data_IF_254368485774
#
_entry.id   IF_254368485774
#
_cell.length_a   1.000
_cell.length_b   1.000
_cell.length_c   1.000
_cell.angle_alpha   90.00
_cell.angle_beta   90.00
_cell.angle_gamma   90.00
#
_symmetry.space_group_name_H-M   'P 1'
#
loop_
_entity.id
_entity.type
_entity.pdbx_description
1 polymer ?
#
# COMPACT_ATOMS: atom_id res chain seq x y z
N UNK A 1 -24.80 -11.73 23.29
CA UNK A 1 -23.84 -12.43 23.70
C UNK A 1 -22.38 -11.38 24.44
N UNK A 2 -21.79 -11.55 25.46
CA UNK A 2 -21.10 -10.76 25.92
C UNK A 2 -19.34 -10.86 25.59
N UNK A 3 -18.94 -10.04 24.76
CA UNK A 3 -17.83 -10.40 24.25
C UNK A 3 -16.60 -9.85 25.08
N UNK A 4 -16.22 -8.96 25.49
CA UNK A 4 -15.37 -7.64 26.30
C UNK A 4 -14.79 -8.68 26.71
N UNK A 5 -14.66 -9.87 27.22
CA UNK A 5 -13.28 -10.67 28.44
C UNK A 5 -12.61 -11.67 26.85
N UNK A 6 -13.32 -11.99 25.97
CA UNK A 6 -12.38 -12.35 24.83
C UNK A 6 -11.39 -11.35 24.26
N UNK A 7 -11.38 -9.89 24.27
CA UNK A 7 -10.46 -9.42 23.80
C UNK A 7 -9.05 -9.32 24.35
N UNK A 8 -7.87 -9.89 23.20
CA UNK A 8 -6.35 -9.15 23.87
C UNK A 8 -6.01 -8.08 24.01
N UNK A 9 -5.57 -7.80 24.96
CA UNK A 9 -5.25 -6.48 25.48
C UNK A 9 -4.84 -5.41 24.72
N UNK A 10 -4.06 -5.56 23.62
CA UNK A 10 -3.82 -4.79 23.06
C UNK A 10 -4.66 -4.65 21.45
N UNK A 11 -6.13 -5.04 21.62
CA UNK A 11 -6.95 -4.39 21.50
C UNK A 11 -7.67 -3.84 21.52
N UNK A 12 -7.96 -3.37 23.11
CA UNK A 12 -8.64 -2.28 23.83
C UNK A 12 -7.91 -0.98 23.51
N UNK A 13 -6.87 -0.32 22.57
CA UNK A 13 -6.21 0.62 22.98
C UNK A 13 -6.71 0.71 20.85
N UNK A 14 -7.05 0.34 20.10
CA UNK A 14 -7.56 0.21 18.78
C UNK A 14 -8.73 1.54 18.69
N UNK A 15 -8.36 2.38 18.23
CA UNK A 15 -9.31 3.13 18.07
C UNK A 15 -9.61 3.53 16.78
N UNK A 16 -11.13 4.36 16.50
CA UNK A 16 -11.16 4.46 14.44
C UNK A 16 -10.68 6.00 14.69
N UNK A 17 -10.56 5.79 13.52
CA UNK A 17 -9.52 7.15 12.80
C UNK A 17 -10.68 8.47 12.66
N UNK A 18 -10.29 9.30 13.15
CA UNK A 18 -11.25 10.42 13.92
C UNK A 18 -10.95 11.11 12.02
N UNK A 19 -10.04 10.97 11.35
CA UNK A 19 -9.91 11.24 10.18
C UNK A 19 -10.82 11.09 9.31
N UNK A 20 -11.32 9.53 9.49
CA UNK A 20 -12.25 8.99 9.11
C UNK A 20 -13.64 9.47 8.58
N UNK A 21 -14.30 10.11 9.91
CA UNK A 21 -15.67 10.64 10.16
C UNK A 21 -15.14 11.53 9.59
N UNK A 22 -14.44 12.50 9.80
CA UNK A 22 -14.22 13.94 9.16
C UNK A 22 -14.41 13.61 7.58
N UNK A 23 -13.82 12.49 6.66
CA UNK A 23 -13.84 12.40 5.68
C UNK A 23 -15.82 12.57 4.72
N UNK A 24 -16.15 11.64 5.86
CA UNK A 24 -17.88 11.20 5.08
C UNK A 24 -18.39 12.72 5.08
N UNK A 25 -18.09 13.28 6.22
CA UNK A 25 -18.85 15.07 6.30
C UNK A 25 -18.33 15.65 4.92
N UNK A 26 -17.32 15.52 4.42
CA UNK A 26 -16.46 16.05 2.74
C UNK A 26 -17.45 15.93 1.62
N UNK A 27 -17.96 14.94 1.79
CA UNK A 27 -18.96 14.76 0.92
C UNK A 27 -20.18 15.66 0.15
N UNK A 28 -20.84 16.11 1.02
CA UNK A 28 -21.97 16.78 1.66
C UNK A 28 -22.29 18.02 0.25
N UNK A 29 -22.91 18.27 -0.19
CA UNK A 29 -23.64 18.94 -1.41
C UNK A 29 -22.82 20.62 -0.29
N UNK A 30 -22.31 21.26 -1.47
CA UNK A 30 -22.06 22.83 -0.86
C UNK A 30 -20.08 22.37 0.18
N UNK A 31 -19.99 21.87 0.53
CA UNK A 31 -18.87 21.56 1.20
C UNK A 31 -17.93 21.19 -0.19
N UNK A 32 -16.58 22.07 0.15
CA UNK A 32 -15.19 21.95 -0.45
C UNK A 32 -14.08 21.70 0.52
N UNK A 33 -13.53 20.22 0.23
CA UNK A 33 -12.95 19.63 1.46
C UNK A 33 -11.64 19.65 0.65
N UNK A 34 -10.42 20.86 1.61
CA UNK A 34 -9.08 20.83 1.17
C UNK A 34 -8.48 19.55 2.08
N UNK A 35 -9.32 18.83 2.98
CA UNK A 35 -8.54 17.78 4.35
C UNK A 35 -8.26 16.27 3.68
N UNK A 36 -8.29 15.94 2.37
CA UNK A 36 -8.41 14.92 1.49
C UNK A 36 -6.71 15.02 1.27
N UNK A 37 -6.41 13.92 1.84
CA UNK A 37 -5.10 12.78 1.37
C UNK A 37 -4.82 12.02 0.57
N UNK A 38 -5.82 12.06 -0.28
CA UNK A 38 -6.10 10.82 -1.53
C UNK A 38 -5.92 11.62 -2.77
N UNK A 39 -4.61 10.73 -3.41
CA UNK A 39 -4.27 11.40 -5.05
C UNK A 39 -5.63 11.60 -6.21
N UNK A 40 -5.62 12.14 -6.54
CA UNK A 40 -6.92 12.51 -7.80
C UNK A 40 -6.39 11.18 -8.92
N UNK A 41 -7.61 10.73 -9.03
CA UNK A 41 -7.86 9.53 -10.33
C UNK A 41 -7.35 9.98 -11.53
N UNK A 42 -7.52 11.03 -12.19
CA UNK A 42 -7.07 11.82 -13.39
C UNK A 42 -5.76 11.74 -13.56
N UNK A 43 -5.07 11.15 -12.31
CA UNK A 43 -3.50 11.52 -12.22
C UNK A 43 -2.50 9.86 -12.48
N UNK A 44 -3.43 9.28 -12.83
CA UNK A 44 -3.56 7.23 -12.83
C UNK A 44 -3.51 7.33 -14.23
N UNK A 45 -2.34 6.47 -14.56
CA UNK A 45 -1.57 5.97 -15.87
C UNK A 45 -2.20 4.90 -15.97
N UNK A 46 -3.53 4.83 -16.45
CA UNK A 46 -4.74 3.80 -16.26
C UNK A 46 -4.15 2.86 -18.07
N UNK A 47 -3.21 3.49 -18.85
CA UNK A 47 -2.91 2.51 -19.99
C UNK A 47 -1.41 1.92 -19.63
N UNK A 48 -1.18 2.74 -19.04
CA UNK A 48 0.46 1.79 -18.38
C UNK A 48 0.39 0.62 -17.35
N UNK A 49 -0.45 0.68 -16.60
CA UNK A 49 -0.97 0.19 -15.57
C UNK A 49 -1.75 -1.46 -16.17
N UNK A 50 -2.43 -1.43 -17.74
CA UNK A 50 -2.65 -2.03 -18.25
C UNK A 50 -1.76 -3.14 -18.78
N UNK A 51 -1.08 -2.13 -19.55
CA UNK A 51 0.46 -2.52 -20.20
C UNK A 51 1.08 -3.79 -19.44
N UNK A 52 1.65 -2.94 -17.96
CA UNK A 52 2.70 -3.99 -17.02
C UNK A 52 1.77 -5.08 -16.62
N UNK A 53 0.53 -4.72 -16.49
CA UNK A 53 -0.35 -6.37 -15.58
C UNK A 53 -0.30 -7.18 -16.77
N UNK A 54 -0.66 -7.15 -17.97
CA UNK A 54 -0.57 -8.14 -19.28
C UNK A 54 1.11 -8.56 -19.15
N UNK A 55 1.72 -7.56 -19.32
CA UNK A 55 3.42 -8.36 -19.40
C UNK A 55 3.52 -9.30 -18.06
N UNK A 56 3.18 -8.57 -16.78
CA UNK A 56 3.80 -9.60 -15.94
C UNK A 56 2.50 -10.90 -15.92
N UNK A 57 2.00 -10.99 -16.33
CA UNK A 57 0.72 -11.92 -16.52
C UNK A 57 1.45 -12.88 -18.01
N UNK A 58 1.90 -12.69 -18.88
CA UNK A 58 2.54 -13.03 -20.00
C UNK A 58 3.55 -13.70 -20.15
N UNK A 59 4.58 -12.72 -19.28
CA UNK A 59 6.04 -13.09 -19.36
C UNK A 59 6.13 -13.70 -17.84
N UNK A 60 5.69 -13.92 -17.31
CA UNK A 60 5.75 -15.24 -15.92
C UNK A 60 4.68 -15.20 -15.10
N UNK A 61 3.66 -15.76 -15.91
CA UNK A 61 2.56 -16.54 -15.52
C UNK A 61 2.13 -17.42 -14.31
N UNK A 62 3.22 -18.25 -14.00
CA UNK A 62 3.43 -18.65 -12.92
C UNK A 62 3.93 -18.07 -11.36
N UNK A 63 4.86 -17.40 -11.60
CA UNK A 63 5.24 -16.72 -10.35
C UNK A 63 4.19 -15.06 -9.96
N UNK A 64 3.54 -14.46 -11.20
CA UNK A 64 2.50 -13.55 -10.96
C UNK A 64 1.46 -14.28 -10.03
N UNK A 65 0.97 -15.30 -9.87
CA UNK A 65 -0.11 -15.81 -9.29
C UNK A 65 0.13 -16.87 -8.29
N UNK A 66 1.23 -17.57 -7.89
CA UNK A 66 2.41 -18.18 -7.03
C UNK A 66 2.52 -17.36 -5.94
N UNK A 67 2.62 -18.24 -4.70
CA UNK A 67 3.13 -17.61 -3.68
C UNK A 67 4.57 -17.42 -3.85
N UNK A 68 4.99 -15.82 -3.50
CA UNK A 68 6.34 -14.99 -3.95
C UNK A 68 7.33 -15.39 -2.49
N UNK A 69 8.50 -14.52 -2.99
CA UNK A 69 9.40 -14.11 -1.96
C UNK A 69 8.89 -13.36 -0.66
N UNK A 70 9.56 -14.16 0.48
CA UNK A 70 9.09 -13.23 1.65
C UNK A 70 9.66 -11.14 1.35
N UNK A 71 10.46 -11.06 1.26
CA UNK A 71 11.46 -10.34 0.97
C UNK A 71 10.78 -9.19 -0.60
N UNK A 72 9.81 -10.08 -1.22
CA UNK A 72 9.26 -9.29 -2.17
C UNK A 72 10.11 -10.06 -3.64
N UNK A 73 9.73 -9.34 -4.99
CA UNK A 73 9.85 -9.61 -6.58
C UNK A 73 11.83 -9.63 -6.60
N UNK A 74 12.39 -9.60 -6.80
CA UNK A 74 14.01 -9.45 -6.88
C UNK A 74 13.77 -8.32 -8.18
N UNK A 75 13.09 -8.31 -9.07
CA UNK A 75 13.03 -7.00 -10.41
C UNK A 75 12.37 -5.89 -9.76
N UNK A 76 11.62 -6.02 -8.86
CA UNK A 76 11.02 -5.07 -8.07
C UNK A 76 11.95 -4.36 -7.34
N UNK A 77 12.40 -5.20 -6.68
CA UNK A 77 13.48 -4.45 -5.74
C UNK A 77 14.69 -3.75 -6.26
N UNK A 78 15.33 -4.42 -7.54
CA UNK A 78 16.16 -3.59 -8.21
C UNK A 78 15.48 -2.48 -8.78
N UNK A 79 14.21 -2.30 -9.25
CA UNK A 79 13.56 -1.20 -9.73
C UNK A 79 13.41 -0.45 -8.68
N UNK A 80 13.32 -0.34 -7.62
CA UNK A 80 13.22 0.18 -6.37
C UNK A 80 14.62 1.30 -6.25
N UNK A 81 15.56 0.17 -6.01
CA UNK A 81 17.30 0.75 -5.75
C UNK A 81 17.39 2.21 -6.92
N UNK A 82 16.78 1.55 -8.09
CA UNK A 82 17.67 2.68 -9.38
C UNK A 82 16.57 4.05 -8.84
N UNK A 83 15.17 4.01 -8.66
CA UNK A 83 14.41 4.98 -8.39
C UNK A 83 15.15 5.66 -6.94
N UNK A 84 15.69 5.08 -5.90
CA UNK A 84 16.04 5.57 -5.03
C UNK A 84 17.48 6.90 -5.39
N UNK A 85 18.16 6.04 -6.41
CA UNK A 85 19.48 6.08 -6.66
C UNK A 85 18.77 7.79 -7.47
N UNK A 86 17.96 7.64 -8.29
CA UNK A 86 17.99 9.20 -9.09
C UNK A 86 17.11 10.43 -7.27
N UNK A 87 16.96 9.77 -6.84
CA UNK A 87 16.28 10.69 -5.58
C UNK A 87 17.41 11.07 -4.40
N UNK A 88 18.97 10.02 -4.67
CA UNK A 88 20.21 10.50 -4.19
C UNK A 88 20.26 9.74 -2.81
N UNK A 89 19.45 8.61 -2.74
CA UNK A 89 19.65 7.46 -1.67
C UNK A 89 20.09 6.14 -2.98
N UNK A 90 21.44 6.00 -1.96
CA UNK A 90 22.37 4.64 -2.05
C UNK A 90 21.64 3.18 -1.71
N UNK A 91 21.02 2.27 -2.14
CA UNK A 91 20.77 0.69 -1.29
C UNK A 91 20.97 0.15 -2.63
N UNK A 92 21.27 -1.03 -1.96
CA UNK A 92 21.21 -2.69 -2.41
C UNK A 92 19.96 -3.61 -2.76
N UNK A 93 19.47 -4.19 -3.54
CA UNK A 93 18.49 -5.02 -3.25
C UNK A 93 18.09 -5.93 -2.10
N UNK A 94 19.42 -6.30 -1.85
CA UNK A 94 19.26 -6.98 -0.05
C UNK A 94 18.80 -5.72 0.63
N UNK A 95 18.96 -4.68 0.91
CA UNK A 95 18.54 -3.66 1.76
C UNK A 95 16.99 -3.29 2.05
N UNK A 96 16.48 -3.98 0.67
CA UNK A 96 14.82 -3.39 0.54
C UNK A 96 13.69 -4.78 0.79
N UNK A 97 12.86 -4.89 1.05
CA UNK A 97 11.96 -5.11 2.08
C UNK A 97 10.45 -4.89 0.85
N UNK A 98 9.74 -5.74 0.06
CA UNK A 98 8.28 -5.11 -0.32
C UNK A 98 7.35 -5.11 1.00
N UNK A 99 6.23 -4.38 1.23
CA UNK A 99 5.59 -4.23 1.96
C UNK A 99 4.04 -4.27 1.67
N UNK A 100 2.72 -4.77 2.16
CA UNK A 100 1.66 -3.83 1.41
C UNK A 100 0.80 -2.67 2.27
N UNK A 101 1.56 -1.56 1.51
CA UNK A 101 1.47 -0.21 1.72
C UNK A 101 1.73 0.04 3.17
N UNK A 102 2.07 1.18 3.08
CA UNK A 102 2.53 2.15 4.46
C UNK A 102 2.25 1.70 5.71
N UNK A 103 0.98 1.87 5.66
CA UNK A 103 0.06 1.43 7.17
C UNK A 103 0.42 0.59 8.06
N UNK A 104 1.52 -0.54 6.96
CA UNK A 104 1.65 -1.85 8.05
C UNK A 104 2.90 -1.73 8.39
N UNK A 105 3.61 -0.66 9.34
CA UNK A 105 4.62 -0.52 9.80
C UNK A 105 4.66 -0.61 11.23
N UNK A 106 3.46 -0.87 11.35
CA UNK A 106 3.25 -1.80 13.04
C UNK A 106 2.85 -3.60 12.37
N UNK A 107 4.06 -4.30 13.05
CA UNK A 107 3.83 -6.09 12.87
C UNK A 107 2.35 -6.45 12.47
N UNK A 108 2.26 -6.88 11.68
CA UNK A 108 1.44 -7.82 11.17
C UNK A 108 2.34 -8.51 10.34
N UNK A 109 2.94 -10.00 10.54
CA UNK A 109 2.88 -11.02 9.55
C UNK A 109 2.12 -11.83 9.77
#
# INVERSE_FOLDING_TARGET
MNTEGLLAQRIINVKSSAIRELLKQSKMPGVISLAGGIPSDALFDFEGLSIATQQAITEQPKSAFQYGLTEGSPLLRERICTLCAERGVQARPEDVMVTRRLAAGAGIW
#
